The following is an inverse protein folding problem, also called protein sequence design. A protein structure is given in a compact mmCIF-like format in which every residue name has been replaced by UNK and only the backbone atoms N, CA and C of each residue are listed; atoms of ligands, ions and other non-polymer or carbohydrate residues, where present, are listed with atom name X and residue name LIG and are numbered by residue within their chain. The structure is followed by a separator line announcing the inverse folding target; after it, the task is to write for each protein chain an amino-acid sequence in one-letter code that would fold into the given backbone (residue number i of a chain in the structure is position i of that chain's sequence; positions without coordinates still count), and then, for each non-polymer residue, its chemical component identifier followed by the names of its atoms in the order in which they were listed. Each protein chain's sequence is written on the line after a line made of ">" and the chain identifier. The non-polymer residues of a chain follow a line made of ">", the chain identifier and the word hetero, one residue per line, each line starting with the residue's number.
data_IF_050315132007
#
_entry.id   IF_050315132007
#
_cell.length_a   1.000
_cell.length_b   1.000
_cell.length_c   1.000
_cell.angle_alpha   90.00
_cell.angle_beta   90.00
_cell.angle_gamma   90.00
#
_symmetry.space_group_name_H-M   'P 1'
#
loop_
_entity.id
_entity.type
_entity.pdbx_description
1 polymer ?
#
# COMPACT_ATOMS: atom_id res chain seq x y z
N UNK A 1 -48.94 -15.65 -29.56
CA UNK A 1 -48.64 -14.40 -28.95
C UNK A 1 -48.16 -14.94 -27.34
N UNK A 2 -47.96 -15.94 -26.72
CA UNK A 2 -47.65 -16.02 -25.22
C UNK A 2 -45.96 -16.19 -25.39
N UNK A 3 -45.38 -16.99 -26.95
CA UNK A 3 -44.31 -17.65 -26.68
C UNK A 3 -42.94 -16.36 -27.40
N UNK A 4 -43.48 -14.87 -27.87
CA UNK A 4 -42.91 -14.09 -28.17
C UNK A 4 -42.80 -13.03 -26.63
N UNK A 5 -43.79 -12.71 -26.00
CA UNK A 5 -43.95 -12.28 -24.83
C UNK A 5 -42.27 -13.05 -24.12
N UNK A 6 -42.68 -14.29 -23.76
CA UNK A 6 -41.42 -14.90 -23.27
C UNK A 6 -40.05 -14.75 -23.33
N UNK A 7 -40.16 -14.37 -25.54
CA UNK A 7 -38.55 -14.25 -25.62
C UNK A 7 -38.11 -12.73 -25.73
N UNK A 8 -38.83 -11.83 -25.51
CA UNK A 8 -38.72 -10.41 -25.40
C UNK A 8 -38.06 -10.12 -23.83
N UNK A 9 -39.17 -10.97 -22.78
CA UNK A 9 -38.80 -10.76 -21.04
C UNK A 9 -36.75 -11.63 -20.65
N UNK A 10 -37.07 -12.65 -21.91
CA UNK A 10 -35.55 -13.27 -21.74
C UNK A 10 -34.34 -12.23 -22.17
N UNK A 11 -34.41 -11.47 -23.55
CA UNK A 11 -33.87 -10.63 -23.82
C UNK A 11 -33.17 -9.61 -22.95
N UNK A 12 -34.17 -8.97 -22.52
CA UNK A 12 -34.16 -7.74 -21.48
C UNK A 12 -33.49 -7.76 -20.33
N UNK A 13 -33.53 -9.04 -19.52
CA UNK A 13 -32.99 -9.68 -18.32
C UNK A 13 -31.84 -10.11 -18.93
N UNK A 14 -31.29 -10.91 -19.62
CA UNK A 14 -29.86 -10.80 -20.39
C UNK A 14 -29.24 -9.30 -20.67
N UNK A 15 -29.84 -8.53 -21.20
CA UNK A 15 -28.98 -7.45 -21.05
C UNK A 15 -28.89 -6.50 -19.87
N UNK A 16 -29.69 -6.42 -19.34
CA UNK A 16 -29.87 -6.17 -17.39
C UNK A 16 -28.40 -7.16 -17.23
N UNK A 17 -28.30 -8.46 -17.24
CA UNK A 17 -27.04 -8.87 -16.35
C UNK A 17 -25.62 -8.58 -17.10
N UNK A 18 -25.84 -8.58 -18.61
CA UNK A 18 -24.70 -7.54 -18.75
C UNK A 18 -24.66 -5.91 -18.30
N UNK A 19 -25.75 -5.00 -18.60
CA UNK A 19 -24.99 -3.97 -18.26
C UNK A 19 -25.11 -4.03 -16.76
N UNK A 20 -25.22 -4.94 -15.58
CA UNK A 20 -24.81 -4.91 -14.35
C UNK A 20 -23.78 -5.67 -14.50
N UNK A 21 -23.02 -6.46 -14.83
CA UNK A 21 -21.62 -6.55 -14.77
C UNK A 21 -20.57 -5.72 -15.74
N UNK A 22 -21.21 -5.17 -16.60
CA UNK A 22 -20.03 -4.13 -17.24
C UNK A 22 -20.11 -2.63 -16.21
N UNK A 23 -21.05 -2.07 -15.34
CA UNK A 23 -21.28 -1.79 -14.42
C UNK A 23 -20.28 -2.32 -13.17
N UNK A 24 -20.06 -3.51 -12.77
CA UNK A 24 -19.36 -4.02 -11.65
C UNK A 24 -17.77 -3.76 -11.86
N UNK A 25 -17.60 -4.46 -13.50
CA UNK A 25 -16.28 -4.42 -14.26
C UNK A 25 -15.53 -3.06 -13.70
N UNK A 26 -16.27 -1.83 -14.47
CA UNK A 26 -16.25 -0.58 -14.58
C UNK A 26 -15.56 -0.17 -13.15
N UNK A 27 -16.51 -0.58 -11.97
CA UNK A 27 -16.24 0.33 -10.78
C UNK A 27 -14.68 -0.53 -9.73
N UNK A 28 -14.89 -2.35 -10.73
CA UNK A 28 -13.44 -2.65 -10.46
C UNK A 28 -11.84 -1.94 -10.90
N UNK A 29 -12.23 -0.96 -11.59
CA UNK A 29 -10.50 -0.34 -12.18
C UNK A 29 -10.71 1.04 -11.92
N UNK A 30 -11.49 1.55 -11.06
CA UNK A 30 -11.71 2.75 -10.29
C UNK A 30 -10.26 2.93 -9.65
N UNK A 31 -9.31 3.92 -10.06
CA UNK A 31 -8.05 3.64 -8.64
C UNK A 31 -8.51 4.04 -7.27
N UNK A 32 -7.81 3.32 -5.94
CA UNK A 32 -8.28 3.36 -4.62
C UNK A 32 -7.18 4.50 -4.36
N UNK A 33 -8.05 5.78 -4.16
CA UNK A 33 -7.04 6.62 -3.44
C UNK A 33 -6.64 6.48 -1.93
N UNK A 34 -5.15 6.22 -1.37
CA UNK A 34 -4.68 5.98 -0.15
C UNK A 34 -5.19 6.84 0.38
N UNK A 35 -5.65 6.53 1.68
CA UNK A 35 -6.31 6.94 2.90
C UNK A 35 -5.05 7.86 3.33
N UNK A 36 -4.96 9.56 3.63
CA UNK A 36 -4.09 10.33 3.85
C UNK A 36 -4.20 10.19 5.86
N UNK A 37 -3.16 10.03 6.31
CA UNK A 37 -2.80 10.40 7.94
C UNK A 37 -1.62 11.20 8.42
N UNK A 38 -1.55 11.76 9.31
CA UNK A 38 -0.16 12.58 9.50
C UNK A 38 0.01 11.93 10.74
N UNK A 39 1.56 11.64 10.84
CA UNK A 39 1.84 10.93 11.99
C UNK A 39 3.71 11.62 12.23
N UNK A 40 3.68 11.12 13.54
CA UNK A 40 5.24 11.26 13.62
C UNK A 40 6.18 10.15 13.82
N UNK A 41 7.35 10.39 13.25
CA UNK A 41 8.35 9.65 13.27
C UNK A 41 9.15 9.51 14.89
N UNK A 42 10.00 8.73 14.86
CA UNK A 42 11.03 8.40 16.06
C UNK A 42 11.43 9.23 16.36
N UNK A 43 12.31 9.85 15.59
CA UNK A 43 12.87 11.33 15.11
C UNK A 43 12.12 12.56 15.57
N UNK A 44 10.63 12.30 15.76
CA UNK A 44 10.08 13.85 15.94
C UNK A 44 9.52 14.25 14.99
N UNK A 45 9.43 13.94 13.84
CA UNK A 45 9.41 14.67 12.24
C UNK A 45 7.74 13.99 11.85
N UNK A 46 7.36 15.50 11.66
CA UNK A 46 6.06 14.82 11.26
C UNK A 46 5.47 14.58 9.63
N UNK A 47 5.39 13.12 9.57
CA UNK A 47 5.02 12.38 8.07
C UNK A 47 3.43 12.64 7.59
N UNK A 48 2.78 13.78 6.61
CA UNK A 48 1.64 13.41 6.03
C UNK A 48 1.74 12.53 4.53
N UNK A 49 1.01 11.69 4.30
CA UNK A 49 1.20 10.61 3.49
C UNK A 49 0.43 11.89 1.80
N UNK A 50 -0.22 12.86 1.89
CA UNK A 50 -0.06 13.39 0.65
C UNK A 50 1.21 14.93 0.56
N UNK A 51 2.00 14.84 1.78
CA UNK A 51 3.24 15.62 1.41
C UNK A 51 4.61 14.38 0.65
N UNK A 52 3.71 13.54 0.28
CA UNK A 52 4.89 13.04 -0.69
C UNK A 52 4.11 12.47 -1.91
N UNK A 53 2.83 13.30 -2.26
CA UNK A 53 2.57 13.36 -3.72
C UNK A 53 3.58 13.50 -4.99
N UNK A 54 3.97 12.89 -6.15
CA UNK A 54 4.48 13.11 -6.91
C UNK A 54 5.96 11.65 -6.74
N UNK A 55 6.05 11.56 -5.33
CA UNK A 55 6.84 10.02 -5.08
C UNK A 55 5.94 9.03 -5.33
N UNK A 56 6.57 7.71 -5.21
CA UNK A 56 6.34 5.95 -5.06
C UNK A 56 6.24 6.04 -3.74
N UNK A 57 5.21 5.48 -3.34
CA UNK A 57 5.42 5.45 -1.31
C UNK A 57 5.51 3.82 -1.01
N UNK A 58 6.31 3.38 -0.77
CA UNK A 58 5.79 2.01 -0.04
C UNK A 58 5.79 2.13 1.69
N UNK A 59 4.43 1.96 1.79
CA UNK A 59 4.24 2.11 3.66
C UNK A 59 4.62 0.14 4.18
N UNK A 60 5.13 0.27 5.05
CA UNK A 60 5.03 -1.16 5.84
C UNK A 60 4.52 -1.23 7.00
N UNK A 61 3.65 -1.90 7.59
CA UNK A 61 2.98 -2.02 8.72
C UNK A 61 3.73 -3.57 9.18
N UNK A 62 4.09 -3.41 10.34
CA UNK A 62 5.32 -4.37 11.30
C UNK A 62 5.29 -3.95 12.68
N UNK A 63 5.45 -5.23 13.61
CA UNK A 63 5.88 -4.93 14.90
C UNK A 63 7.20 -5.34 15.07
N UNK A 64 7.48 -5.00 16.99
CA UNK A 64 8.51 -5.59 17.00
C UNK A 64 8.61 -7.40 17.40
N UNK A 65 7.44 -7.83 17.92
CA UNK A 65 7.35 -8.32 18.21
C UNK A 65 7.08 -10.14 16.72
N UNK A 66 6.99 -9.49 15.63
CA UNK A 66 6.38 -10.11 14.41
C UNK A 66 7.65 -10.48 14.10
N UNK A 67 8.45 -11.74 13.86
CA UNK A 67 9.59 -12.27 13.33
C UNK A 67 9.75 -12.19 11.89
N UNK A 68 8.89 -12.17 10.92
CA UNK A 68 9.33 -11.79 10.07
C UNK A 68 9.21 -10.69 9.39
N UNK A 69 8.55 -9.63 9.60
CA UNK A 69 8.69 -8.54 9.83
C UNK A 69 9.86 -7.95 10.33
N UNK A 70 10.52 -8.40 10.94
CA UNK A 70 12.01 -8.14 11.15
C UNK A 70 13.43 -8.83 10.56
N UNK A 71 12.61 -10.13 9.67
CA UNK A 71 13.71 -10.45 8.38
C UNK A 71 13.50 -9.33 7.44
N UNK A 72 12.64 -9.09 7.22
CA UNK A 72 12.10 -8.19 5.83
C UNK A 72 12.73 -6.87 5.82
N UNK A 73 12.91 -5.96 7.42
CA UNK A 73 13.93 -4.55 7.56
C UNK A 73 15.09 -4.95 6.87
N UNK A 74 15.93 -5.32 6.51
CA UNK A 74 17.18 -5.17 5.97
C UNK A 74 16.66 -5.11 4.57
N UNK A 75 16.33 -5.94 3.62
CA UNK A 75 16.20 -5.28 2.34
C UNK A 75 14.83 -4.73 1.90
N UNK A 76 14.30 -3.95 2.78
CA UNK A 76 13.43 -2.94 2.64
C UNK A 76 14.20 -1.21 2.83
N UNK A 77 15.42 -1.48 3.80
CA UNK A 77 16.29 -0.43 3.99
C UNK A 77 16.96 -0.51 2.69
N UNK A 78 17.62 -1.46 2.03
CA UNK A 78 18.35 -1.71 0.84
C UNK A 78 17.44 -0.43 -0.24
N UNK A 79 16.04 -1.34 -0.54
CA UNK A 79 14.94 -0.73 -1.72
C UNK A 79 15.15 0.98 -1.30
N UNK A 80 14.77 1.60 -0.11
CA UNK A 80 14.83 2.73 0.23
C UNK A 80 16.15 3.46 -0.59
N UNK A 81 17.42 3.00 0.45
CA UNK A 81 18.72 3.78 -0.30
C UNK A 81 18.88 3.60 -1.40
N UNK A 82 18.76 2.72 -2.44
CA UNK A 82 18.59 2.22 -4.14
C UNK A 82 18.22 3.24 -4.41
N UNK A 83 16.69 4.09 -4.04
CA UNK A 83 15.69 4.62 -4.67
C UNK A 83 15.36 5.74 -4.03
N UNK A 84 15.56 6.23 -2.77
CA UNK A 84 15.61 7.90 -2.53
C UNK A 84 15.59 8.59 -3.73
N UNK A 85 16.98 9.02 -3.98
CA UNK A 85 17.25 9.72 -4.93
C UNK A 85 16.70 9.47 -6.33
N UNK A 86 15.53 8.78 -6.62
CA UNK A 86 14.33 8.57 -7.62
C UNK A 86 13.22 8.78 -7.82
N UNK A 87 12.75 9.18 -6.37
CA UNK A 87 11.71 9.85 -5.87
C UNK A 87 10.66 8.55 -5.41
N UNK A 88 11.47 7.27 -4.45
CA UNK A 88 10.74 6.38 -3.64
C UNK A 88 11.28 7.11 -2.77
N UNK A 89 9.72 6.96 -1.28
CA UNK A 89 9.69 7.23 0.36
C UNK A 89 9.40 5.91 0.71
N UNK A 90 9.97 5.75 1.46
CA UNK A 90 9.42 3.97 2.47
C UNK A 90 9.04 4.94 3.61
N UNK A 91 7.63 4.45 4.04
CA UNK A 91 7.22 4.89 5.67
C UNK A 91 7.26 3.49 6.11
N UNK A 92 7.42 2.85 7.27
CA UNK A 92 8.19 1.99 8.17
C UNK A 92 6.56 2.21 9.13
N UNK A 93 5.38 1.70 9.11
CA UNK A 93 4.35 1.77 10.45
C UNK A 93 4.14 0.41 11.30
N UNK A 94 5.33 1.22 12.46
CA UNK A 94 5.01 0.48 13.38
C UNK A 94 3.68 0.07 14.52
N UNK A 95 3.04 -0.90 14.62
CA UNK A 95 1.86 -1.17 15.64
C UNK A 95 2.15 -0.96 17.32
N UNK A 96 3.33 -1.04 17.08
CA UNK A 96 4.16 -1.18 18.80
C UNK A 96 3.93 0.54 19.87
N UNK A 97 3.40 0.29 20.76
CA UNK A 97 2.99 1.65 21.63
C UNK A 97 3.96 2.40 22.15
N UNK A 98 5.39 1.29 22.25
CA UNK A 98 6.88 1.69 23.07
C UNK A 98 7.83 2.35 21.95
N UNK A 99 8.38 3.50 22.14
CA UNK A 99 9.72 3.70 21.28
C UNK A 99 10.56 2.65 21.65
N UNK A 100 11.26 2.26 22.89
CA UNK A 100 11.61 1.71 23.15
C UNK A 100 11.92 -0.07 23.28
N UNK A 101 10.62 -0.62 22.43
CA UNK A 101 10.55 -1.92 22.22
C UNK A 101 11.01 -2.42 20.36
N UNK A 102 11.14 -0.60 19.74
CA UNK A 102 11.55 -0.80 18.51
C UNK A 102 12.98 -0.10 18.07
N UNK A 103 13.16 0.64 18.74
CA UNK A 103 14.73 1.38 18.19
C UNK A 103 15.97 0.39 18.79
N UNK A 104 15.91 -0.53 19.00
CA UNK A 104 16.98 -1.33 19.08
C UNK A 104 16.73 -2.12 17.88
N UNK A 105 16.17 -2.59 17.65
CA UNK A 105 15.76 -3.54 16.39
C UNK A 105 16.26 -2.84 15.23
N UNK A 106 16.14 -1.42 14.83
CA UNK A 106 16.32 -0.36 13.43
C UNK A 106 17.57 -0.55 13.83
N UNK A 107 18.19 -0.27 14.81
CA UNK A 107 19.85 -0.04 14.84
C UNK A 107 20.30 -1.11 14.21
N UNK A 108 19.88 -2.20 15.02
CA UNK A 108 20.74 -3.87 14.75
C UNK A 108 20.48 -4.16 12.97
N UNK A 109 18.93 -3.29 12.06
CA UNK A 109 18.41 -3.80 10.71
C UNK A 109 19.24 -2.70 10.31
N UNK A 110 19.99 -1.27 10.59
CA UNK A 110 20.52 -0.88 10.03
C UNK A 110 19.00 0.15 8.74
N UNK A 111 18.13 -0.27 9.59
CA UNK A 111 16.78 1.22 8.82
C UNK A 111 17.20 2.82 8.81
N UNK A 112 16.96 3.25 7.60
CA UNK A 112 17.51 4.97 7.55
C UNK A 112 16.24 5.53 7.18
N UNK A 113 15.38 4.43 6.69
CA UNK A 113 13.50 5.50 6.44
C UNK A 113 12.89 5.60 7.42
N UNK A 114 11.98 6.63 7.34
CA UNK A 114 11.60 6.97 8.60
C UNK A 114 10.53 5.97 9.14
N UNK A 115 10.39 5.43 10.51
CA UNK A 115 9.45 4.83 11.26
C UNK A 115 8.47 5.75 11.87
N UNK A 116 7.44 5.06 12.09
CA UNK A 116 6.25 5.95 12.54
C UNK A 116 5.60 5.35 13.56
N UNK A 117 5.42 5.58 14.77
CA UNK A 117 4.63 4.97 15.46
C UNK A 117 2.93 5.15 15.49
N UNK A 118 2.38 3.65 15.35
CA UNK A 118 0.65 3.89 14.94
C UNK A 118 -0.10 4.36 16.17
N UNK A 119 0.22 5.88 16.10
CA UNK A 119 -0.92 6.55 17.41
C UNK A 119 -2.31 6.35 17.43
N UNK A 120 -3.00 6.26 16.05
CA UNK A 120 -3.82 5.86 15.51
C UNK A 120 -4.63 4.45 15.61
N UNK A 121 -3.84 3.65 16.25
CA UNK A 121 -4.17 2.18 16.50
C UNK A 121 -5.02 1.41 15.45
N UNK A 122 -5.75 0.70 16.06
CA UNK A 122 -6.89 -0.08 14.51
C UNK A 122 -7.42 0.41 13.48
N UNK A 123 -7.83 2.03 13.61
CA UNK A 123 -8.27 2.88 12.87
C UNK A 123 -7.87 2.89 11.75
N UNK A 124 -6.34 3.38 11.45
CA UNK A 124 -5.34 3.43 10.32
C UNK A 124 -5.24 1.77 9.49
N UNK A 125 -5.43 0.73 10.09
CA UNK A 125 -5.03 -0.87 9.70
C UNK A 125 -6.31 -1.06 9.02
N UNK A 126 -6.99 -0.45 9.64
CA UNK A 126 -8.68 -0.83 8.95
C UNK A 126 -9.13 -0.15 7.85
N UNK A 127 -8.74 1.14 7.96
CA UNK A 127 -8.25 2.35 6.32
C UNK A 127 -7.48 1.32 5.08
N UNK A 128 -6.04 0.88 5.56
CA UNK A 128 -5.45 0.36 4.50
C UNK A 128 -5.94 -0.94 4.22
N UNK A 129 -6.98 -1.53 5.00
CA UNK A 129 -7.51 -3.15 5.06
C UNK A 129 -6.26 -4.08 5.45
N UNK A 130 -5.34 -3.65 6.49
CA UNK A 130 -4.74 -4.45 7.02
C UNK A 130 -5.00 -5.55 7.79
N UNK A 131 -4.72 -6.53 7.78
CA UNK A 131 -5.27 -7.92 8.29
C UNK A 131 -4.25 -8.85 8.88
N UNK A 132 -3.04 -8.20 8.75
CA UNK A 132 -1.92 -9.44 9.69
C UNK A 132 -0.74 -8.33 9.40
N UNK A 133 0.60 -9.32 10.13
CA UNK A 133 1.77 -8.57 10.16
C UNK A 133 2.76 -9.51 9.26
N UNK A 134 3.74 -8.95 8.38
CA UNK A 134 3.86 -7.85 7.54
C UNK A 134 2.42 -7.65 6.73
N UNK A 135 2.72 -6.64 6.57
CA UNK A 135 1.79 -5.97 5.29
C UNK A 135 2.15 -4.98 4.47
N UNK A 136 2.07 -4.73 3.14
CA UNK A 136 3.19 -4.14 2.59
C UNK A 136 1.67 -3.15 1.58
N UNK A 137 2.01 -1.69 1.42
CA UNK A 137 0.74 -0.90 0.40
C UNK A 137 2.02 -0.33 -0.59
N UNK A 138 1.91 -0.45 -2.03
CA UNK A 138 2.78 0.63 -2.52
C UNK A 138 1.57 1.37 -3.23
N UNK A 139 2.02 2.75 -3.28
CA UNK A 139 1.12 4.10 -3.43
C UNK A 139 1.62 4.48 -4.91
N UNK A 140 1.07 4.82 -6.07
CA UNK A 140 1.39 6.02 -6.94
C UNK A 140 1.94 7.04 -6.56
N UNK A 141 2.29 7.75 -7.63
CA UNK A 141 2.83 9.32 -7.46
C UNK A 141 1.94 10.33 -7.59
N UNK A 142 0.34 9.79 -7.92
CA UNK A 142 -0.78 10.34 -7.61
C UNK A 142 -1.27 9.93 -6.57
N UNK A 143 -1.05 9.22 -5.85
CA UNK A 143 -1.60 8.76 -4.37
C UNK A 143 -2.69 7.27 -4.54
N UNK A 144 -2.74 6.91 -4.97
CA UNK A 144 -3.55 5.79 -5.41
C UNK A 144 -2.69 4.40 -5.33
N UNK A 145 -3.26 3.82 -4.56
CA UNK A 145 -3.22 2.43 -4.03
C UNK A 145 -2.82 1.23 -5.45
N UNK A 146 -1.74 1.05 -5.71
CA UNK A 146 -0.94 0.12 -6.69
C UNK A 146 -1.01 -1.61 -6.22
N UNK A 147 -0.48 -1.87 -4.69
CA UNK A 147 -0.60 -2.96 -4.65
C UNK A 147 -0.97 -2.81 -3.03
N UNK A 148 -1.33 -3.85 -2.52
CA UNK A 148 -1.33 -4.68 -0.93
C UNK A 148 -1.04 -6.08 -1.06
N UNK A 149 0.05 -6.19 -0.27
CA UNK A 149 0.42 -7.12 0.18
C UNK A 149 0.16 -7.79 1.66
N UNK A 150 -0.21 -9.18 1.79
CA UNK A 150 -0.22 -9.50 3.32
C UNK A 150 1.24 -10.54 3.39
N UNK A 151 1.59 -10.87 4.53
CA UNK A 151 3.18 -11.45 4.80
C UNK A 151 4.71 -10.98 4.29
N UNK A 152 5.19 -12.11 4.45
CA UNK A 152 6.70 -11.28 4.29
C UNK A 152 7.04 -11.02 2.36
N UNK A 153 7.81 -9.59 2.09
CA UNK A 153 7.57 -9.82 1.08
C UNK A 153 9.59 -9.89 0.56
N UNK A 154 9.92 -9.95 -0.33
CA UNK A 154 11.32 -10.17 -0.83
C UNK A 154 11.30 -8.92 -1.72
N UNK A 155 11.71 -7.41 -1.21
CA UNK A 155 12.02 -6.46 -1.99
C UNK A 155 13.33 -6.03 -2.84
N UNK A 156 14.40 -7.48 -2.45
CA UNK A 156 14.88 -7.19 -3.64
C UNK A 156 14.59 -7.93 -5.02
N UNK A 157 13.95 -8.93 -4.82
CA UNK A 157 13.10 -9.53 -6.35
C UNK A 157 13.04 -8.61 -7.48
N UNK A 158 13.48 -9.33 -8.49
CA UNK A 158 13.21 -8.86 -9.66
C UNK A 158 11.60 -8.19 -10.30
N UNK A 159 10.85 -9.26 -9.71
CA UNK A 159 9.16 -8.77 -9.96
C UNK A 159 9.19 -7.51 -9.62
N UNK A 160 9.15 -7.41 -8.17
CA UNK A 160 9.06 -5.96 -7.38
C UNK A 160 10.06 -4.52 -7.57
N UNK A 161 11.61 -5.05 -7.77
CA UNK A 161 12.12 -3.86 -8.34
C UNK A 161 11.97 -3.45 -9.59
N UNK A 162 11.32 -4.28 -10.56
CA UNK A 162 10.55 -4.17 -11.58
C UNK A 162 9.14 -3.19 -11.53
N UNK A 163 8.73 -3.51 -10.86
CA UNK A 163 7.19 -2.73 -10.60
C UNK A 163 7.76 -1.27 -10.29
N UNK A 164 8.80 -1.29 -8.95
CA UNK A 164 8.95 -0.05 -9.06
C UNK A 164 9.74 0.61 -9.64
N UNK A 165 10.53 0.60 -10.54
CA UNK A 165 11.28 0.62 -11.72
C UNK A 165 9.80 1.73 -12.81
N UNK A 166 8.54 0.80 -13.28
CA UNK A 166 7.91 1.24 -13.90
C UNK A 166 7.03 2.49 -13.17
N UNK A 167 6.62 2.31 -11.92
CA UNK A 167 6.18 3.36 -11.03
C UNK A 167 7.01 4.45 -10.96
N UNK A 168 8.28 4.28 -11.29
CA UNK A 168 9.15 5.63 -11.06
C UNK A 168 9.11 6.26 -12.21
N UNK A 169 9.48 5.72 -13.37
CA UNK A 169 9.34 6.01 -14.78
C UNK A 169 8.50 6.63 -15.52
N UNK A 170 7.07 6.06 -14.65
CA UNK A 170 5.58 6.94 -15.09
C UNK A 170 5.62 8.37 -14.68
N UNK A 171 5.02 8.97 -15.69
CA UNK A 171 4.71 10.24 -15.55
C UNK A 171 3.78 10.69 -14.47
N UNK A 172 3.16 11.90 -13.96
CA UNK A 172 2.28 12.20 -13.14
C UNK A 172 0.83 12.14 -13.90
N UNK A 173 -0.19 11.39 -14.20
CA UNK A 173 -1.51 11.57 -14.82
C UNK A 173 -1.58 13.04 -14.49
N UNK A 174 -1.96 13.75 -15.42
CA UNK A 174 -2.66 15.43 -15.40
C UNK A 174 -3.49 15.09 -15.02
#
# INVERSE_FOLDING_TARGET
>A
MKRIIACGVWIIFAMMLLIIADLKYARAQTPEAAPDFAMEDLQGVNHRLSDYRGQVVVINFWASWCAECIVELPSLGALFDKYKGRGLMVLGITTDRKRESVEPLLKQSRVRYPVLLNTAGSALLKQYRIIGLPSTVVIDKNGFIVERSAGRMDFDSSAFTGKINRLLDSAKRK
#
